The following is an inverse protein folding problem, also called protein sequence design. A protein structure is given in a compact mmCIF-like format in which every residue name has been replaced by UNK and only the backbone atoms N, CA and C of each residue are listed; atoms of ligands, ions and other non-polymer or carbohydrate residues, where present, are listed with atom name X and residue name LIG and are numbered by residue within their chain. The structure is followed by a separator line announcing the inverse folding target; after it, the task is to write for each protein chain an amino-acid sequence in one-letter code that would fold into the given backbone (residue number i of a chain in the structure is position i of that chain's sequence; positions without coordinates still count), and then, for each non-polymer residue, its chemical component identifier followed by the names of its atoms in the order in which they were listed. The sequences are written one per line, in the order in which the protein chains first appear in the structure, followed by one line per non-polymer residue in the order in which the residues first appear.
data_IF_018275543350
#
_entry.id   IF_018275543350
#
_cell.length_a   1.000
_cell.length_b   1.000
_cell.length_c   1.000
_cell.angle_alpha   90.00
_cell.angle_beta   90.00
_cell.angle_gamma   90.00
#
_symmetry.space_group_name_H-M   'P 1'
#
loop_
_entity.id
_entity.type
_entity.pdbx_description
1 polymer ?
#
# COMPACT_ATOMS: atom_id res chain seq x y z
N UNK A 1 7.13 -2.02 2.51
CA UNK A 1 7.13 0.00 2.00
C UNK A 1 7.24 -0.54 0.44
N UNK A 2 6.30 0.43 -0.10
CA UNK A 2 6.55 0.54 -1.36
C UNK A 2 7.31 1.60 -1.72
N UNK A 3 8.53 1.29 -2.32
CA UNK A 3 9.05 3.11 -2.65
C UNK A 3 8.66 3.34 -3.84
N UNK A 4 8.25 5.02 -3.46
CA UNK A 4 8.10 5.74 -5.19
C UNK A 4 9.72 5.76 -5.79
N UNK A 5 9.93 4.92 -6.95
CA UNK A 5 10.76 5.16 -7.88
C UNK A 5 10.90 5.72 -8.96
N UNK A 6 9.96 7.20 -9.20
CA UNK A 6 9.71 7.94 -9.86
C UNK A 6 9.90 9.43 -9.22
N UNK A 7 10.90 9.24 -7.71
CA UNK A 7 11.00 10.40 -7.24
C UNK A 7 12.47 10.48 -7.00
N UNK A 8 13.83 11.28 -7.02
CA UNK A 8 15.12 11.22 -6.38
C UNK A 8 14.95 10.99 -4.69
N UNK A 9 13.90 11.43 -4.22
CA UNK A 9 13.29 12.36 -2.88
C UNK A 9 12.45 11.36 -2.55
N UNK A 10 12.23 11.10 -0.72
CA UNK A 10 11.46 10.01 -0.93
C UNK A 10 10.08 11.12 -0.39
N UNK A 11 8.96 10.60 -0.17
CA UNK A 11 7.64 11.73 -0.19
C UNK A 11 6.75 10.86 1.09
N UNK A 12 5.93 12.34 1.69
CA UNK A 12 5.07 12.28 2.66
C UNK A 12 3.53 12.44 2.50
N UNK A 13 3.19 11.77 2.74
CA UNK A 13 1.40 12.60 2.73
C UNK A 13 0.98 12.90 4.26
N UNK A 14 0.17 13.48 4.03
CA UNK A 14 -0.02 14.39 6.03
C UNK A 14 -1.58 14.35 6.11
N UNK A 15 -2.24 13.44 6.53
CA UNK A 15 -3.67 13.37 7.33
C UNK A 15 -3.82 13.89 7.93
N UNK A 16 -4.69 14.79 8.34
CA UNK A 16 -5.45 15.13 9.65
C UNK A 16 -6.88 16.05 9.60
N UNK A 17 -7.45 16.27 10.89
CA UNK A 17 -8.12 17.83 10.51
C UNK A 17 -7.91 18.77 9.44
N UNK A 18 -8.09 19.82 9.17
CA UNK A 18 -7.71 20.71 8.60
C UNK A 18 -7.72 22.41 9.99
N UNK A 19 -9.00 22.50 10.28
CA UNK A 19 -9.44 23.77 11.00
C UNK A 19 -8.66 23.83 12.09
N UNK A 20 -8.42 22.83 12.77
CA UNK A 20 -7.74 22.89 14.25
C UNK A 20 -6.44 22.24 14.34
N UNK A 21 -5.23 22.20 13.20
CA UNK A 21 -4.62 21.83 13.30
C UNK A 21 -3.68 22.38 11.95
N UNK A 22 -3.93 23.55 11.61
CA UNK A 22 -3.16 24.55 10.34
C UNK A 22 -1.80 24.54 10.72
N UNK A 23 -1.74 24.70 12.05
CA UNK A 23 -0.15 25.31 12.36
C UNK A 23 0.48 24.60 12.41
N UNK A 24 0.08 23.15 12.82
CA UNK A 24 0.68 21.67 13.30
C UNK A 24 0.92 21.32 11.94
N UNK A 25 0.18 21.02 10.82
CA UNK A 25 0.67 20.70 9.30
C UNK A 25 1.20 21.56 8.56
N UNK A 26 1.52 22.46 8.87
CA UNK A 26 2.28 23.58 7.92
C UNK A 26 3.65 23.22 8.27
N UNK A 27 3.84 23.19 10.13
CA UNK A 27 5.23 22.83 10.46
C UNK A 27 5.43 21.83 9.93
N UNK A 28 4.36 20.48 10.07
CA UNK A 28 5.03 19.37 10.02
C UNK A 28 5.40 19.31 7.74
N UNK A 29 4.98 19.96 7.47
CA UNK A 29 5.41 20.13 5.79
C UNK A 29 6.78 20.62 5.83
N UNK A 30 6.80 21.63 6.38
CA UNK A 30 8.11 22.34 6.11
C UNK A 30 9.35 21.67 6.68
N UNK A 31 9.07 20.73 7.91
CA UNK A 31 10.11 19.77 8.64
C UNK A 31 10.20 19.26 7.55
N UNK A 32 9.29 18.18 7.09
CA UNK A 32 9.89 17.26 6.40
C UNK A 32 10.93 17.61 5.20
N UNK A 33 10.18 19.13 4.09
CA UNK A 33 10.74 19.59 3.20
C UNK A 33 12.38 20.04 3.58
N UNK A 34 12.73 20.75 4.98
CA UNK A 34 13.62 20.92 5.63
C UNK A 34 14.79 19.17 5.45
N UNK A 35 14.60 18.58 5.48
CA UNK A 35 14.97 16.65 6.11
C UNK A 35 14.74 16.22 4.40
N UNK A 36 14.88 17.07 3.29
CA UNK A 36 14.62 16.69 2.37
C UNK A 36 13.63 15.22 1.41
N UNK A 37 12.22 15.84 2.19
CA UNK A 37 11.37 14.51 1.65
C UNK A 37 10.41 15.77 0.93
N UNK A 38 9.80 15.22 -0.15
CA UNK A 38 8.58 15.70 -1.08
C UNK A 38 7.29 15.38 0.03
N UNK A 39 6.84 16.41 -0.23
CA UNK A 39 5.28 16.77 0.54
C UNK A 39 4.34 16.94 -0.33
N UNK A 40 3.59 15.52 -0.43
CA UNK A 40 2.45 15.86 -1.62
C UNK A 40 1.23 17.58 -1.97
N UNK A 41 1.49 17.73 -2.73
CA UNK A 41 0.50 19.29 -2.80
C UNK A 41 -0.57 19.40 -2.05
N UNK A 42 -1.23 18.20 -1.96
CA UNK A 42 -2.58 17.72 -1.38
C UNK A 42 -2.75 18.20 0.20
N UNK A 43 -1.35 18.29 0.80
CA UNK A 43 -1.31 18.22 2.44
C UNK A 43 -1.14 19.67 2.49
N UNK A 44 -0.89 20.46 1.51
CA UNK A 44 -0.95 21.63 2.29
C UNK A 44 -2.41 22.34 2.04
N UNK A 45 -3.11 22.16 1.41
CA UNK A 45 -4.58 22.50 1.27
C UNK A 45 -5.60 21.53 1.98
N UNK A 46 -6.47 21.70 2.51
CA UNK A 46 -7.58 21.07 3.04
C UNK A 46 -8.12 20.36 2.38
N UNK A 47 -8.62 18.65 2.23
CA UNK A 47 -9.40 18.42 2.02
C UNK A 47 -10.79 18.62 1.72
N UNK A 48 -11.01 19.79 1.11
CA UNK A 48 -12.13 20.08 0.64
C UNK A 48 -13.12 19.13 -0.38
N UNK A 49 -14.09 19.96 -0.33
CA UNK A 49 -15.34 19.25 -1.37
C UNK A 49 -14.62 19.34 -2.88
N UNK A 50 -13.67 20.19 -3.08
CA UNK A 50 -13.18 20.47 -4.20
C UNK A 50 -11.72 19.51 -4.72
N UNK A 51 -11.13 19.09 -3.43
CA UNK A 51 -10.15 17.98 -3.57
C UNK A 51 -10.71 16.56 -4.04
N UNK A 52 -10.49 15.94 -5.60
CA UNK A 52 -10.90 15.38 -5.71
C UNK A 52 -10.46 13.77 -4.94
N UNK A 53 -11.84 13.27 -5.03
CA UNK A 53 -11.12 11.76 -4.30
C UNK A 53 -9.96 10.64 -4.49
N UNK A 54 -10.20 11.02 -6.35
CA UNK A 54 -8.70 10.45 -6.73
C UNK A 54 -7.03 11.07 -6.89
N UNK A 55 -7.10 12.34 -6.23
CA UNK A 55 -6.09 13.22 -5.72
C UNK A 55 -5.94 12.83 -4.51
N UNK A 56 -6.56 12.49 -3.32
CA UNK A 56 -6.20 11.83 -2.19
C UNK A 56 -5.62 10.46 -2.46
N UNK A 57 -6.34 9.58 -3.06
CA UNK A 57 -5.89 8.59 -3.24
C UNK A 57 -4.61 8.30 -3.76
N UNK A 58 -3.84 9.19 -4.78
CA UNK A 58 -2.54 8.84 -5.77
C UNK A 58 -1.87 9.73 -4.75
N UNK A 59 -1.75 10.66 -3.76
CA UNK A 59 -1.38 11.34 -3.00
C UNK A 59 -0.66 10.10 -1.84
N UNK A 60 -1.94 9.67 -1.59
CA UNK A 60 -1.40 8.51 -0.46
C UNK A 60 -0.51 7.20 -1.45
N UNK A 61 -1.27 6.84 -2.39
CA UNK A 61 -0.02 5.98 -2.99
C UNK A 61 1.06 6.11 -3.77
N UNK A 62 0.84 7.56 -3.78
CA UNK A 62 2.61 8.13 -4.44
C UNK A 62 3.72 8.42 -3.08
N UNK A 63 3.06 8.43 -2.02
CA UNK A 63 3.43 8.63 -1.08
C UNK A 63 4.58 7.31 -0.74
N UNK A 64 5.71 7.75 0.16
CA UNK A 64 6.38 6.46 0.65
C UNK A 64 5.89 5.78 2.07
N UNK A 65 5.45 6.80 2.77
CA UNK A 65 4.80 6.97 4.10
C UNK A 65 3.61 8.00 4.43
N UNK A 66 2.63 7.68 5.51
CA UNK A 66 2.11 8.54 5.87
C UNK A 66 2.11 9.08 7.57
N UNK A 67 1.94 10.69 7.49
CA UNK A 67 2.07 11.23 8.77
C UNK A 67 0.20 11.27 9.06
N UNK A 68 0.23 10.88 10.07
CA UNK A 68 -1.43 10.61 10.28
C UNK A 68 -1.00 11.87 12.03
N UNK A 69 -1.75 13.23 11.72
CA UNK A 69 -1.98 13.99 12.97
C UNK A 69 -3.68 13.84 13.44
N UNK A 70 -3.66 13.68 14.49
CA UNK A 70 -4.90 13.18 15.39
C UNK A 70 -5.44 14.29 16.65
N UNK A 71 -6.12 15.39 16.41
CA UNK A 71 -6.28 16.49 17.14
C UNK A 71 -7.29 16.01 18.24
N UNK A 72 -8.31 17.09 18.47
CA UNK A 72 -9.57 17.37 19.21
C UNK A 72 -10.61 16.68 18.24
N UNK A 73 -10.70 17.21 16.77
CA UNK A 73 -12.11 17.08 15.95
C UNK A 73 -12.17 15.65 15.49
N UNK A 74 -13.22 14.98 15.36
CA UNK A 74 -13.48 14.02 14.20
C UNK A 74 -13.23 13.77 12.67
N UNK A 75 -13.64 15.50 12.31
CA UNK A 75 -13.49 15.79 10.92
C UNK A 75 -14.86 16.08 10.30
N UNK A 76 -14.76 15.91 8.99
CA UNK A 76 -15.78 15.96 7.96
C UNK A 76 -16.07 14.31 8.04
N UNK A 77 -17.74 14.26 7.99
CA UNK A 77 -18.22 13.10 7.20
C UNK A 77 -18.93 13.61 5.85
N UNK A 78 -17.92 13.14 4.76
CA UNK A 78 -18.54 12.92 3.66
C UNK A 78 -19.07 11.89 2.53
N UNK A 79 -20.18 11.27 2.43
CA UNK A 79 -19.98 9.75 1.98
C UNK A 79 -20.07 9.78 1.07
N UNK A 80 -20.06 11.34 -0.12
CA UNK A 80 -19.57 11.21 -1.17
C UNK A 80 -18.49 10.72 -1.70
N UNK A 81 -17.50 10.97 -0.80
CA UNK A 81 -15.95 10.88 -0.45
C UNK A 81 -15.75 9.12 -0.14
N UNK A 82 -15.98 8.97 0.87
CA UNK A 82 -15.44 7.76 2.07
C UNK A 82 -16.44 6.88 2.07
N UNK A 83 -17.81 7.16 0.83
CA UNK A 83 -18.68 6.12 0.23
C UNK A 83 -19.22 5.21 2.42
N UNK A 84 -19.40 6.28 2.86
CA UNK A 84 -19.57 5.67 4.58
C UNK A 84 -20.45 7.15 4.70
N UNK A 85 -21.59 7.28 6.29
CA UNK A 85 -22.26 8.09 6.55
C UNK A 85 -21.87 8.16 8.08
N UNK A 86 -20.59 7.11 8.60
CA UNK A 86 -19.36 7.21 9.49
C UNK A 86 -18.45 7.82 9.59
N UNK A 87 -17.77 7.31 8.92
CA UNK A 87 -16.24 7.71 8.58
C UNK A 87 -16.01 9.22 8.24
N UNK A 88 -15.22 9.81 9.03
CA UNK A 88 -14.98 10.92 8.96
C UNK A 88 -13.69 10.77 7.39
N UNK A 89 -13.47 12.08 6.83
CA UNK A 89 -12.12 11.67 5.35
C UNK A 89 -10.96 11.51 6.26
N UNK A 90 -10.19 11.67 7.73
CA UNK A 90 -9.20 11.32 8.03
C UNK A 90 -9.14 10.08 8.49
N UNK A 91 -10.42 9.36 9.12
CA UNK A 91 -10.39 8.14 8.79
C UNK A 91 -10.58 6.97 7.67
N UNK A 92 -11.21 7.72 6.87
CA UNK A 92 -11.08 7.20 5.23
C UNK A 92 -9.40 7.29 5.37
N UNK A 93 -8.55 8.20 5.35
CA UNK A 93 -7.47 8.41 4.03
C UNK A 93 -6.60 7.59 5.31
N UNK A 94 -7.30 7.52 6.66
CA UNK A 94 -5.96 6.05 7.31
C UNK A 94 -6.37 4.56 7.13
N UNK A 95 -7.59 4.13 6.76
CA UNK A 95 -7.94 2.88 5.94
C UNK A 95 -7.45 2.89 4.84
N UNK A 96 -7.57 3.86 4.01
CA UNK A 96 -6.92 3.39 2.59
C UNK A 96 -5.17 3.42 2.84
N UNK A 97 -4.15 4.52 3.06
CA UNK A 97 -2.76 4.11 3.61
C UNK A 97 -2.96 3.03 4.24
N UNK A 98 -3.68 2.22 5.36
CA UNK A 98 -3.41 1.37 5.95
C UNK A 98 -3.53 -0.19 4.49
N UNK A 99 -4.77 -0.31 3.54
CA UNK A 99 -4.97 -0.92 2.63
C UNK A 99 -3.91 -1.15 1.72
N UNK A 100 -3.36 0.25 1.23
CA UNK A 100 -2.23 0.62 0.29
C UNK A 100 -0.44 -0.06 0.96
N UNK A 101 -0.96 -0.57 2.06
CA UNK A 101 0.24 -0.79 2.92
C UNK A 101 1.49 0.04 3.35
N UNK A 102 0.91 1.72 3.36
CA UNK A 102 1.88 2.56 3.55
C UNK A 102 1.93 2.60 4.99
N UNK A 103 3.37 2.97 5.14
CA UNK A 103 4.25 2.74 6.60
C UNK A 103 3.00 4.17 7.06
N UNK A 104 1.93 3.87 8.38
CA UNK A 104 1.88 4.98 9.43
C UNK A 104 2.30 5.51 10.28
N UNK A 105 2.79 6.58 10.52
CA UNK A 105 3.36 7.62 12.24
C UNK A 105 2.50 8.24 12.42
N UNK A 106 2.12 7.52 13.65
CA UNK A 106 0.91 8.59 14.02
C UNK A 106 1.34 9.19 14.94
N UNK A 107 0.53 10.87 15.09
CA UNK A 107 0.73 12.04 16.33
C UNK A 107 -0.03 12.27 17.05
N UNK A 108 -0.48 11.76 18.21
CA UNK A 108 -1.50 12.21 18.95
C UNK A 108 -1.25 13.89 19.46
N UNK A 109 -2.21 14.77 19.51
CA UNK A 109 -2.10 16.54 20.37
C UNK A 109 -2.34 15.92 21.73
N UNK A 110 -2.03 16.42 22.46
CA UNK A 110 -1.62 16.09 24.04
C UNK A 110 -3.05 17.37 24.36
N UNK A 111 -3.98 17.14 24.85
CA UNK A 111 -5.26 18.28 25.04
C UNK A 111 -5.33 18.13 26.41
N UNK A 112 -4.85 18.66 27.89
CA UNK A 112 -5.16 19.17 29.30
C UNK A 112 -5.99 19.33 29.74
N UNK A 113 -6.57 20.40 29.22
CA UNK A 113 -7.85 20.79 29.41
C UNK A 113 -8.57 21.32 28.58
N UNK A 114 -8.92 20.39 28.10
CA UNK A 114 -10.59 20.29 27.29
C UNK A 114 -11.64 20.58 27.44
N UNK A 115 -12.58 21.65 26.94
CA UNK A 115 -14.03 21.55 27.24
C UNK A 115 -14.92 21.64 25.79
N UNK A 116 -16.04 21.12 26.28
CA UNK A 116 -17.00 20.85 24.66
C UNK A 116 -17.11 21.95 23.99
N UNK A 117 -16.83 23.14 24.54
CA UNK A 117 -17.58 24.24 23.89
C UNK A 117 -16.02 24.96 22.81
N UNK A 118 -15.06 24.48 23.45
CA UNK A 118 -13.70 24.52 22.99
C UNK A 118 -13.96 23.71 21.47
N UNK A 119 -14.49 22.73 21.42
CA UNK A 119 -14.51 22.00 19.88
C UNK A 119 -15.76 22.45 18.75
N UNK A 120 -15.61 23.50 17.76
CA UNK A 120 -15.62 23.94 16.56
C UNK A 120 -16.85 22.88 16.19
N UNK A 121 -16.84 21.85 16.56
CA UNK A 121 -18.09 20.68 16.09
C UNK A 121 -18.93 20.64 17.59
N UNK A 122 -19.30 21.50 18.41
CA UNK A 122 -19.61 21.85 19.38
C UNK A 122 -21.11 21.68 18.87
N UNK A 123 -21.50 22.41 18.23
CA UNK A 123 -23.14 22.90 17.92
C UNK A 123 -23.25 22.15 16.80
N UNK A 124 -22.73 20.99 16.07
CA UNK A 124 -23.07 20.15 15.07
C UNK A 124 -24.05 19.44 15.12
N UNK A 125 -25.05 18.50 14.77
CA UNK A 125 -26.42 17.72 14.94
C UNK A 125 -25.72 16.49 15.33
N UNK A 126 -24.95 16.60 14.94
CA UNK A 126 -23.88 15.49 14.89
C UNK A 126 -22.51 15.05 15.73
N UNK A 127 -23.12 15.87 16.70
CA UNK A 127 -21.54 15.95 17.80
C UNK A 127 -21.21 15.10 18.61
N UNK A 128 -22.37 14.29 19.24
CA UNK A 128 -22.65 13.24 19.99
C UNK A 128 -21.86 11.75 19.20
N UNK A 129 -22.33 11.87 18.12
CA UNK A 129 -22.16 10.78 17.15
C UNK A 129 -21.08 10.78 16.70
N UNK A 130 -20.32 11.68 16.09
CA UNK A 130 -18.82 12.16 16.01
C UNK A 130 -17.97 11.74 17.30
N UNK A 131 -17.86 12.26 18.25
CA UNK A 131 -17.52 12.02 19.38
C UNK A 131 -17.29 10.42 19.75
N UNK A 132 -18.19 9.47 19.77
CA UNK A 132 -18.39 8.09 19.94
C UNK A 132 -17.38 7.59 18.88
N UNK A 133 -17.77 8.22 17.69
CA UNK A 133 -17.06 7.60 16.42
C UNK A 133 -15.17 8.04 16.55
N UNK A 134 -15.00 9.18 17.06
CA UNK A 134 -13.61 9.68 17.53
C UNK A 134 -12.89 8.55 18.25
N UNK A 135 -13.81 8.50 19.62
CA UNK A 135 -12.96 7.28 20.59
C UNK A 135 -12.61 6.36 19.95
N UNK A 136 -14.02 5.89 18.74
CA UNK A 136 -13.39 4.61 17.83
C UNK A 136 -12.17 4.62 17.31
N UNK A 137 -12.02 5.45 16.33
CA UNK A 137 -11.05 5.94 15.88
C UNK A 137 -9.91 5.66 16.32
N UNK A 138 -9.34 6.23 17.67
CA UNK A 138 -8.54 6.78 18.50
C UNK A 138 -7.93 5.39 19.14
N UNK A 139 -8.76 4.47 19.35
CA UNK A 139 -8.71 3.22 19.80
C UNK A 139 -8.16 2.30 18.66
N UNK A 140 -8.62 2.28 17.43
CA UNK A 140 -8.61 1.34 16.27
C UNK A 140 -6.70 1.71 15.96
N UNK A 141 -6.28 3.15 16.09
CA UNK A 141 -4.97 3.74 15.80
C UNK A 141 -4.01 2.87 16.87
N UNK A 142 -4.53 3.46 18.04
CA UNK A 142 -3.88 2.54 19.03
C UNK A 142 -3.72 1.05 19.46
N UNK A 143 -4.57 0.57 18.88
CA UNK A 143 -4.12 -0.79 18.95
C UNK A 143 -3.39 -1.41 17.85
N UNK A 144 -3.16 -0.60 16.86
CA UNK A 144 -1.93 -0.39 15.20
C UNK A 144 -0.67 -0.08 15.38
N UNK A 145 -0.88 1.16 16.67
CA UNK A 145 0.20 1.61 15.93
C UNK A 145 0.87 2.53 17.68
N UNK A 146 1.66 3.14 17.82
CA UNK A 146 2.06 3.50 19.05
C UNK A 146 1.95 5.35 18.84
N UNK A 147 1.18 5.69 19.17
CA UNK A 147 1.33 6.91 18.55
C UNK A 147 1.86 7.99 19.67
N UNK A 148 2.84 9.28 18.88
CA UNK A 148 3.71 9.94 20.15
C UNK A 148 2.59 10.97 19.87
N UNK A 149 2.38 11.68 21.41
CA UNK A 149 1.64 12.81 22.23
C UNK A 149 2.37 13.77 21.73
N UNK A 150 2.33 14.97 21.10
CA UNK A 150 2.63 16.10 20.64
C UNK A 150 1.94 17.60 21.93
N UNK A 151 2.63 18.49 22.38
CA UNK A 151 1.94 19.54 23.59
C UNK A 151 1.75 20.88 23.03
N UNK A 152 3.01 20.94 21.20
CA UNK A 152 2.51 22.47 20.44
C UNK A 152 3.39 22.16 19.41
N UNK A 153 3.17 22.69 18.38
CA UNK A 153 3.77 22.34 17.22
C UNK A 153 5.29 22.05 16.71
N UNK A 154 5.73 22.84 17.56
CA UNK A 154 7.56 22.65 18.35
C UNK A 154 7.68 21.54 18.74
N UNK A 155 7.33 20.89 19.35
CA UNK A 155 7.44 19.75 19.76
C UNK A 155 7.20 18.45 19.08
N UNK A 156 5.91 18.81 18.45
CA UNK A 156 5.43 17.65 17.05
C UNK A 156 6.51 17.93 16.17
N UNK A 157 7.24 18.92 15.68
CA UNK A 157 8.51 19.07 14.70
C UNK A 157 9.80 18.11 14.99
N UNK A 158 9.94 18.20 16.07
CA UNK A 158 11.04 17.73 16.81
C UNK A 158 10.67 15.94 16.70
N UNK A 159 9.07 15.23 17.05
CA UNK A 159 9.05 13.88 17.16
C UNK A 159 8.74 13.89 15.99
N UNK A 160 8.21 14.89 14.71
CA UNK A 160 8.60 14.68 12.90
C UNK A 160 9.80 13.60 13.20
N UNK A 161 11.14 14.74 13.15
CA UNK A 161 12.16 14.66 12.90
C UNK A 161 12.64 12.94 13.25
N UNK A 162 12.82 13.29 15.06
CA UNK A 162 12.89 11.39 15.26
C UNK A 162 12.54 10.46 14.73
N UNK A 163 11.39 10.37 14.46
CA UNK A 163 10.73 9.30 14.00
C UNK A 163 11.31 8.80 12.20
N UNK A 164 11.42 9.47 11.58
CA UNK A 164 12.20 9.28 9.96
C UNK A 164 13.21 8.36 10.30
N UNK A 165 14.06 8.59 10.82
CA UNK A 165 15.32 7.38 10.35
C UNK A 165 14.94 6.34 11.02
N UNK A 166 13.82 6.00 11.99
CA UNK A 166 13.61 4.54 12.59
C UNK A 166 12.93 4.42 11.49
N UNK A 167 11.87 5.17 11.00
CA UNK A 167 10.24 4.43 9.79
C UNK A 167 11.72 3.89 8.52
N UNK A 168 12.57 5.04 7.86
CA UNK A 168 13.51 4.44 6.97
C UNK A 168 13.87 3.12 7.37
N UNK A 169 14.51 2.95 8.38
CA UNK A 169 15.40 1.81 8.62
C UNK A 169 14.34 0.70 8.94
N UNK A 170 13.10 0.43 9.20
CA UNK A 170 12.37 -0.17 9.19
C UNK A 170 11.61 -0.60 7.68
N UNK A 171 11.48 0.59 6.88
CA UNK A 171 11.13 0.44 5.91
C UNK A 171 12.22 -0.53 4.98
N UNK A 172 13.55 -0.15 5.23
CA UNK A 172 14.38 -0.86 4.57
C UNK A 172 14.62 -2.22 5.19
N UNK A 173 14.47 -2.37 6.39
CA UNK A 173 14.56 -3.99 6.76
C UNK A 173 13.15 -4.99 6.10
N UNK A 174 11.99 -4.53 6.50
CA UNK A 174 11.10 -4.87 5.52
C UNK A 174 11.37 -5.16 4.25
N UNK A 175 12.20 -4.55 3.28
CA UNK A 175 11.80 -4.87 2.05
C UNK A 175 13.32 -5.55 1.79
N UNK A 176 14.56 -5.89 2.71
CA UNK A 176 15.59 -7.04 2.70
C UNK A 176 14.56 -7.98 2.99
N UNK A 177 14.14 -8.27 4.10
CA UNK A 177 13.15 -9.77 4.46
C UNK A 177 12.67 -10.03 3.14
N UNK A 178 11.70 -9.32 2.32
CA UNK A 178 10.48 -9.57 0.99
C UNK A 178 11.87 -10.16 0.27
N UNK A 179 12.95 -9.33 -0.23
CA UNK A 179 13.70 -9.84 -0.92
C UNK A 179 14.46 -11.39 -0.56
N UNK A 180 14.74 -11.02 0.43
CA UNK A 180 15.77 -12.48 0.69
C UNK A 180 14.58 -13.65 0.11
N UNK A 181 13.52 -13.43 0.78
CA UNK A 181 12.48 -14.62 0.68
C UNK A 181 11.86 -14.68 -0.69
N UNK A 182 12.12 -13.81 -1.77
CA UNK A 182 11.73 -13.70 -3.20
C UNK A 182 13.13 -14.64 -4.24
N UNK A 183 14.16 -14.05 -3.40
CA UNK A 183 15.21 -15.02 -3.73
C UNK A 183 15.40 -16.31 -3.38
N UNK A 184 14.49 -17.23 -2.26
CA UNK A 184 14.52 -18.31 -1.87
C UNK A 184 13.31 -19.26 -2.86
N UNK A 185 12.57 -18.38 -2.79
CA UNK A 185 11.22 -18.81 -3.65
C UNK A 185 11.79 -18.93 -5.31
N UNK A 186 12.39 -18.20 -5.90
CA UNK A 186 13.04 -18.17 -7.10
C UNK A 186 14.43 -19.12 -7.24
N UNK A 187 14.78 -19.46 -6.37
CA UNK A 187 16.02 -20.64 -6.32
C UNK A 187 15.11 -22.00 -6.28
N UNK A 188 13.80 -22.31 -5.47
CA UNK A 188 13.17 -23.40 -5.46
C UNK A 188 12.61 -23.51 -6.64
N UNK A 189 11.83 -22.50 -7.51
CA UNK A 189 10.92 -22.61 -9.13
C UNK A 189 12.10 -23.07 -9.80
N UNK A 190 13.43 -22.40 -9.52
CA UNK A 190 14.38 -23.03 -11.07
C UNK A 190 14.67 -24.76 -10.89
N UNK A 191 14.41 -24.77 -9.40
CA UNK A 191 15.27 -26.24 -9.48
C UNK A 191 14.32 -27.02 -9.72
N UNK A 192 12.60 -26.97 -9.41
CA UNK A 192 11.57 -27.39 -9.86
C UNK A 192 11.46 -27.30 -11.20
N UNK A 193 11.24 -26.59 -12.12
CA UNK A 193 11.60 -26.10 -13.65
C UNK A 193 12.93 -27.01 -14.21
N UNK A 194 14.26 -27.19 -13.65
CA UNK A 194 15.06 -28.31 -14.01
C UNK A 194 15.07 -29.77 -13.64
N UNK A 195 13.78 -30.33 -12.85
CA UNK A 195 13.49 -31.74 -12.29
C UNK A 195 12.83 -32.06 -13.74
N UNK A 196 11.47 -31.02 -13.91
CA UNK A 196 10.24 -31.05 -15.02
C UNK A 196 11.08 -31.05 -16.29
N UNK A 197 12.21 -29.98 -16.46
CA UNK A 197 12.60 -30.39 -18.22
C UNK A 197 13.38 -31.66 -18.27
N UNK A 198 14.17 -31.97 -17.44
CA UNK A 198 14.88 -33.40 -17.71
C UNK A 198 13.64 -34.13 -17.90
N UNK A 199 12.50 -34.69 -16.98
CA UNK A 199 11.43 -35.49 -17.03
C UNK A 199 11.06 -35.66 -18.24
N UNK A 200 10.77 -34.48 -18.79
CA UNK A 200 10.05 -34.34 -20.08
C UNK A 200 10.85 -34.78 -21.64
N UNK A 201 12.37 -33.98 -21.31
CA UNK A 201 13.94 -35.12 -22.16
C UNK A 201 13.64 -36.24 -22.14
N UNK A 202 13.71 -37.42 -20.87
CA UNK A 202 13.18 -38.59 -21.00
C UNK A 202 12.31 -38.86 -21.35
N UNK A 203 11.17 -38.44 -21.44
CA UNK A 203 10.14 -38.74 -22.49
C UNK A 203 10.07 -38.51 -24.11
N UNK A 204 11.12 -37.64 -24.54
CA UNK A 204 11.25 -37.41 -25.70
C UNK A 204 12.04 -38.64 -26.41
N UNK A 205 12.79 -39.62 -25.44
CA UNK A 205 13.39 -40.44 -26.34
C UNK A 205 12.76 -41.81 -26.55
N UNK A 206 11.55 -41.79 -26.26
CA UNK A 206 10.51 -43.75 -26.45
C UNK A 206 10.07 -43.29 -27.65
N UNK A 207 10.01 -42.51 -28.65
CA UNK A 207 9.85 -42.45 -29.90
C UNK A 207 10.88 -43.10 -30.91
N UNK A 208 11.30 -44.22 -30.45
CA UNK A 208 11.93 -45.02 -31.21
C UNK A 208 10.89 -45.37 -32.55
N UNK A 209 11.24 -45.00 -33.62
CA UNK A 209 10.26 -45.19 -34.94
C UNK A 209 11.05 -47.05 -35.43
N UNK A 210 9.79 -47.35 -35.14
CA UNK A 210 10.31 -49.36 -35.50
C UNK A 210 10.39 -49.31 -36.68
N UNK A 211 12.21 -49.45 -37.02
CA UNK A 211 12.58 -50.13 -38.06
C UNK A 211 12.01 -51.34 -37.78
N UNK A 212 10.99 -51.53 -38.54
CA UNK A 212 10.54 -53.67 -38.97
C UNK A 212 10.63 -53.62 -40.94
N UNK A 213 11.95 -53.66 -40.76
CA UNK A 213 12.00 -54.15 -42.32
C UNK A 213 10.90 -54.97 -42.70
N UNK A 214 10.45 -56.09 -41.71
CA UNK A 214 9.68 -57.03 -42.32
C UNK A 214 8.44 -56.78 -42.69
N UNK A 215 7.93 -55.67 -42.19
CA UNK A 215 6.30 -54.95 -42.73
C UNK A 215 6.11 -54.15 -44.00
N UNK A 216 7.31 -53.71 -44.45
CA UNK A 216 7.50 -53.48 -46.07
C UNK A 216 7.47 -54.00 -46.97
N UNK A 217 8.61 -55.43 -46.61
CA UNK A 217 8.41 -56.23 -47.86
C UNK A 217 7.37 -57.22 -47.67
N UNK A 218 6.15 -57.57 -46.96
CA UNK A 218 4.69 -57.56 -47.15
C UNK A 218 3.83 -56.70 -48.00
N UNK A 219 3.93 -55.65 -47.84
CA UNK A 219 3.67 -54.36 -48.70
C UNK A 219 3.72 -53.88 -50.03
N UNK A 220 5.36 -54.16 -50.17
CA UNK A 220 5.28 -54.59 -51.77
C UNK A 220 5.10 -55.68 -52.48
N UNK A 221 4.62 -56.60 -52.11
CA UNK A 221 4.01 -57.85 -52.72
C UNK A 221 2.67 -57.39 -53.54
N UNK A 222 2.16 -56.66 -52.86
CA UNK A 222 0.61 -56.09 -53.35
C UNK A 222 0.90 -54.95 -54.26
N UNK A 223 1.70 -54.13 -54.16
CA UNK A 223 2.23 -53.26 -54.91
C UNK A 223 2.75 -53.69 -56.58
N UNK A 224 3.63 -54.28 -57.06
CA UNK A 224 4.15 -54.59 -58.25
C UNK A 224 3.34 -55.75 -58.50
N UNK A 225 2.11 -55.23 -59.44
CA UNK A 225 0.77 -55.76 -59.47
C UNK A 225 1.20 -56.81 -61.05
N UNK A 226 0.63 -57.82 -60.89
CA UNK A 226 -0.18 -58.96 -62.24
C UNK A 226 -1.33 -58.27 -62.64
N UNK A 227 -1.79 -57.47 -63.14
CA UNK A 227 -2.85 -57.27 -64.23
C UNK A 227 -2.52 -58.51 -65.54
N UNK A 228 -2.79 -59.73 -65.15
CA UNK A 228 -2.65 -59.92 -66.47
C UNK A 228 -4.10 -60.76 -67.10
N UNK A 229 -4.86 -59.87 -67.55
CA UNK A 229 -5.91 -60.23 -68.76
C UNK A 229 -6.19 -61.99 -68.60
N UNK A 230 -7.75 -62.58 -68.36
CA UNK A 230 -7.80 -63.36 -69.84
C UNK A 230 -9.15 -62.84 -70.19
N UNK A 231 -9.64 -63.48 -71.32
CA UNK A 231 -10.97 -62.44 -71.84
C UNK A 231 -12.43 -63.84 -71.31
#
# INVERSE_FOLDING_TARGET
MKVNLHTSHPSAFISSTFNDLREERQLVADTLRESGLNVNALDVKPASTTSSKKEILNGIQESDFVILLVGNRYGSILPKMTRSTSKSITWWEYETACRMRKPVIAFFKNITNFKASDDDDFNDLKYQLKRFLFKKFKEKITSAHNPAYFADPIDLSKKVRNALIPTYRSGVMSLLKQNSALHSENADLKEELERLRSSVGSNAFGLTTPTNDSAIQGLLRLARGENQYRQ
#
